data_IF_289725806464
#
_entry.id   IF_289725806464
#
_cell.length_a   1.000
_cell.length_b   1.000
_cell.length_c   1.000
_cell.angle_alpha   90.00
_cell.angle_beta   90.00
_cell.angle_gamma   90.00
#
_symmetry.space_group_name_H-M   'P 1'
#
loop_
_entity.id
_entity.type
_entity.pdbx_description
1 polymer ?
#
# COMPACT_ATOMS: atom_id res chain seq x y z
N UNK A 1 17.10 16.10 6.73
CA UNK A 1 16.77 16.08 7.97
C UNK A 1 17.12 17.04 8.89
N UNK A 2 16.49 17.61 9.83
CA UNK A 2 17.09 18.91 10.79
C UNK A 2 18.65 18.72 11.40
N UNK A 3 18.60 17.33 11.51
CA UNK A 3 20.06 16.83 11.95
C UNK A 3 21.09 16.45 11.33
N UNK A 4 20.66 16.34 10.18
CA UNK A 4 21.60 16.65 8.80
C UNK A 4 22.77 18.08 8.60
N UNK A 5 21.12 18.81 9.25
CA UNK A 5 22.01 20.54 8.94
C UNK A 5 22.95 20.85 9.76
N UNK A 6 23.14 19.47 10.93
CA UNK A 6 24.40 20.13 11.61
C UNK A 6 23.50 21.09 13.46
N UNK A 7 22.00 20.77 13.12
CA UNK A 7 21.07 21.24 14.40
C UNK A 7 20.77 19.92 15.07
N UNK A 8 20.97 20.10 16.33
CA UNK A 8 20.65 18.76 17.36
C UNK A 8 19.18 18.99 17.93
N UNK A 9 18.42 18.17 16.99
CA UNK A 9 17.09 18.07 17.52
C UNK A 9 16.35 16.19 17.49
N UNK A 10 16.44 16.65 18.67
CA UNK A 10 15.60 15.34 19.21
C UNK A 10 14.12 15.00 19.22
N UNK A 11 13.59 13.38 18.81
CA UNK A 11 11.80 13.80 18.82
C UNK A 11 11.44 14.48 19.84
N UNK A 12 11.74 14.54 21.43
CA UNK A 12 11.25 14.60 22.04
C UNK A 12 11.60 16.44 22.51
N UNK A 13 12.44 17.20 21.75
CA UNK A 13 12.74 18.38 21.20
C UNK A 13 11.43 19.24 20.41
N UNK A 14 11.56 18.18 19.29
CA UNK A 14 10.40 18.67 18.61
C UNK A 14 9.09 18.80 18.95
N UNK A 15 8.80 17.80 19.48
CA UNK A 15 7.18 17.59 20.27
C UNK A 15 7.23 18.67 21.17
N UNK A 16 7.73 18.89 21.77
CA UNK A 16 7.80 20.22 23.08
C UNK A 16 7.41 21.72 22.34
N UNK A 17 8.22 21.96 20.92
CA UNK A 17 8.55 23.06 20.20
C UNK A 17 6.99 22.61 19.94
N UNK A 18 6.09 21.79 19.23
CA UNK A 18 5.04 22.28 18.33
C UNK A 18 4.01 22.23 19.39
N UNK A 19 3.89 21.52 20.52
CA UNK A 19 3.04 21.99 21.91
C UNK A 19 3.13 23.65 21.91
N UNK A 20 3.97 23.85 22.64
CA UNK A 20 4.48 25.68 22.85
C UNK A 20 3.76 26.35 21.58
N UNK A 21 4.05 25.96 19.85
CA UNK A 21 3.82 27.11 19.12
C UNK A 21 2.36 26.20 18.51
N UNK A 22 1.71 25.43 19.52
CA UNK A 22 0.10 25.25 19.12
C UNK A 22 0.21 24.68 17.77
N UNK A 23 1.03 23.51 17.53
CA UNK A 23 1.30 22.65 16.03
C UNK A 23 0.84 21.23 16.42
N UNK A 24 -0.02 21.18 15.36
CA UNK A 24 -0.62 19.81 15.06
C UNK A 24 0.19 19.03 13.61
N UNK A 25 0.50 17.61 13.55
CA UNK A 25 0.67 17.18 12.80
C UNK A 25 -0.44 16.93 11.62
N UNK A 26 -0.53 16.90 10.44
CA UNK A 26 -1.42 16.48 9.37
C UNK A 26 -0.83 15.56 8.95
N UNK A 27 0.35 14.73 9.15
CA UNK A 27 0.88 13.48 8.50
C UNK A 27 0.10 12.28 8.38
N UNK A 28 -0.18 12.10 7.09
CA UNK A 28 -1.03 10.98 7.48
C UNK A 28 -0.84 9.98 7.95
N UNK A 29 -1.62 8.64 8.57
CA UNK A 29 -0.95 7.68 9.16
C UNK A 29 -0.33 6.69 8.11
N UNK A 30 -0.32 5.41 8.37
CA UNK A 30 -0.12 4.38 7.63
C UNK A 30 -1.07 4.25 6.82
N UNK A 31 -1.49 3.90 5.82
CA UNK A 31 -2.20 3.40 4.94
C UNK A 31 -2.70 2.59 4.82
N UNK A 32 -4.12 2.02 5.50
CA UNK A 32 -4.38 0.74 6.21
C UNK A 32 -5.81 0.80 4.63
N UNK A 33 -4.83 -0.81 3.69
CA UNK A 33 -5.76 -0.94 2.89
C UNK A 33 -6.65 -1.98 3.31
N UNK A 34 -7.85 -1.72 2.87
CA UNK A 34 -9.28 -2.37 3.59
C UNK A 34 -8.72 -3.74 2.96
N UNK A 35 -9.27 -4.50 3.61
CA UNK A 35 -10.15 -5.56 2.92
C UNK A 35 -10.74 -6.19 1.92
N UNK A 36 -10.61 -6.00 0.56
CA UNK A 36 -11.60 -6.26 -0.35
C UNK A 36 -12.22 -7.63 -0.31
N UNK A 37 -13.18 -8.07 0.75
CA UNK A 37 -14.32 -9.31 1.18
C UNK A 37 -15.31 -9.05 0.47
N UNK A 38 -15.62 -7.78 0.01
CA UNK A 38 -16.96 -7.27 -0.89
C UNK A 38 -16.66 -7.07 -2.50
N UNK A 39 -17.72 -8.04 -3.32
CA UNK A 39 -17.51 -8.11 -4.18
C UNK A 39 -17.90 -6.32 -5.16
N UNK A 40 -17.31 -5.56 -6.01
CA UNK A 40 -17.41 -5.05 -7.27
C UNK A 40 -19.21 -5.19 -7.06
N UNK A 41 -19.80 -3.92 -7.02
CA UNK A 41 -21.50 -4.16 -7.29
C UNK A 41 -21.68 -4.37 -8.86
N UNK A 42 -21.30 -3.80 -9.72
CA UNK A 42 -21.22 -3.55 -11.06
C UNK A 42 -20.42 -4.60 -11.93
N UNK A 43 -19.52 -5.17 -11.07
CA UNK A 43 -18.55 -6.51 -11.81
C UNK A 43 -18.62 -7.76 -10.69
N UNK A 44 -19.56 -8.63 -10.96
CA UNK A 44 -19.21 -9.79 -9.76
C UNK A 44 -18.62 -10.83 -10.40
N UNK A 45 -17.97 -11.38 -9.21
CA UNK A 45 -17.04 -12.54 -9.41
C UNK A 45 -17.61 -13.70 -9.95
N UNK A 46 -17.83 -13.92 -11.35
CA UNK A 46 -18.49 -14.52 -11.91
C UNK A 46 -18.04 -16.67 -11.96
N UNK A 47 -16.52 -16.66 -11.60
CA UNK A 47 -15.92 -17.65 -11.37
C UNK A 47 -15.61 -17.96 -9.96
N UNK A 48 -15.82 -17.40 -9.20
CA UNK A 48 -15.92 -17.63 -8.15
C UNK A 48 -14.25 -18.33 -7.51
N UNK A 49 -13.41 -17.87 -7.92
CA UNK A 49 -12.18 -18.94 -7.47
C UNK A 49 -12.32 -20.31 -7.77
N UNK A 50 -13.39 -21.14 -8.72
CA UNK A 50 -13.00 -21.74 -9.46
C UNK A 50 -11.92 -21.94 -10.39
N UNK A 51 -10.75 -22.10 -10.43
CA UNK A 51 -9.92 -22.61 -11.73
C UNK A 51 -9.89 -23.57 -12.29
N UNK A 52 -10.40 -24.24 -11.82
CA UNK A 52 -10.59 -25.89 -12.53
C UNK A 52 -11.37 -25.67 -13.72
N UNK A 53 -11.02 -25.75 -14.96
CA UNK A 53 -11.34 -25.69 -16.00
C UNK A 53 -12.03 -26.54 -16.90
N UNK A 54 -13.04 -27.49 -17.23
CA UNK A 54 -13.20 -28.75 -17.91
C UNK A 54 -12.64 -28.83 -19.73
N UNK A 55 -12.26 -27.48 -19.79
CA UNK A 55 -11.79 -27.33 -21.31
C UNK A 55 -10.64 -26.37 -21.84
N UNK A 56 -9.81 -26.38 -22.51
CA UNK A 56 -8.50 -25.17 -22.87
C UNK A 56 -9.99 -24.02 -23.22
N UNK A 57 -8.94 -22.99 -22.80
CA UNK A 57 -9.85 -21.61 -23.89
C UNK A 57 -11.05 -21.24 -23.35
N UNK A 58 -11.62 -21.32 -21.96
CA UNK A 58 -12.90 -21.19 -21.61
C UNK A 58 -12.63 -19.73 -20.28
N UNK A 59 -11.84 -19.90 -19.73
CA UNK A 59 -11.30 -19.07 -18.60
C UNK A 59 -9.64 -18.32 -18.60
N UNK A 60 -9.45 -17.13 -19.16
CA UNK A 60 -8.61 -16.49 -18.74
C UNK A 60 -8.44 -15.46 -17.16
N UNK A 61 -7.54 -15.89 -16.58
CA UNK A 61 -7.08 -15.38 -15.46
C UNK A 61 -5.88 -14.15 -15.51
N UNK A 62 -5.81 -13.46 -15.17
CA UNK A 62 -3.96 -12.44 -15.45
C UNK A 62 -4.14 -11.42 -14.18
N UNK A 63 -2.73 -11.15 -13.70
CA UNK A 63 -2.39 -10.43 -12.49
C UNK A 63 -1.53 -9.72 -13.09
N UNK A 64 -1.08 -7.70 -12.37
CA UNK A 64 0.12 -6.91 -12.90
C UNK A 64 0.90 -7.08 -11.73
N UNK A 65 1.88 -7.74 -11.66
CA UNK A 65 3.10 -7.44 -10.35
C UNK A 65 3.92 -6.54 -11.14
N UNK A 66 4.11 -5.37 -10.36
CA UNK A 66 5.22 -4.38 -10.58
C UNK A 66 6.63 -4.91 -9.85
N UNK A 67 7.75 -4.49 -11.12
CA UNK A 67 9.07 -4.93 -10.77
C UNK A 67 9.99 -3.48 -10.18
N UNK A 68 10.22 -3.61 -9.04
CA UNK A 68 11.09 -2.14 -9.07
C UNK A 68 12.75 -2.20 -9.24
N UNK A 69 13.13 -1.71 -10.20
CA UNK A 69 14.73 -1.81 -10.05
C UNK A 69 15.61 -1.73 -9.25
N UNK A 70 16.29 -2.32 -8.74
CA UNK A 70 17.32 -2.88 -7.53
C UNK A 70 16.95 -3.10 -6.20
N UNK A 71 15.88 -3.65 -6.25
CA UNK A 71 15.22 -4.52 -4.93
C UNK A 71 15.81 -5.80 -5.13
N UNK A 72 17.02 -6.12 -4.55
CA UNK A 72 17.25 -7.80 -4.60
C UNK A 72 16.45 -8.30 -3.14
N UNK A 73 15.74 -9.62 -3.75
CA UNK A 73 14.39 -10.43 -2.99
C UNK A 73 15.63 -10.74 -1.56
N UNK A 74 14.71 -10.46 -0.46
CA UNK A 74 15.25 -11.16 0.85
C UNK A 74 14.30 -10.45 2.03
N UNK A 75 13.04 -11.02 2.11
CA UNK A 75 12.46 -10.28 3.31
C UNK A 75 10.80 -9.80 2.52
N UNK A 76 10.16 -10.90 2.34
CA UNK A 76 8.54 -10.17 2.29
C UNK A 76 8.58 -9.10 3.11
N UNK A 77 8.21 -8.13 2.96
CA UNK A 77 7.54 -7.12 3.36
C UNK A 77 7.10 -6.14 2.43
N UNK A 78 5.68 -5.61 1.89
CA UNK A 78 5.35 -4.32 1.59
C UNK A 78 6.01 -2.96 0.91
N UNK A 79 6.04 -2.87 -0.17
CA UNK A 79 5.88 -1.98 -0.82
C UNK A 79 5.06 -2.27 -2.56
N UNK A 80 4.25 -2.53 -2.44
CA UNK A 80 3.17 -3.07 -3.27
C UNK A 80 2.15 -1.64 -4.00
N UNK A 81 3.02 -1.35 -4.94
CA UNK A 81 1.87 -0.54 -5.60
C UNK A 81 0.97 -1.35 -6.14
N UNK A 82 -0.08 -1.54 -5.56
CA UNK A 82 -1.15 -2.37 -5.97
C UNK A 82 -2.56 -1.00 -6.81
N UNK A 83 -1.55 -1.17 -7.80
CA UNK A 83 -2.87 0.62 -8.52
C UNK A 83 -4.35 -0.16 -8.35
N UNK A 84 -4.86 -0.30 -7.53
CA UNK A 84 -6.32 -0.66 -8.12
C UNK A 84 -6.83 0.71 -9.27
N UNK A 85 -7.04 -0.13 -10.76
CA UNK A 85 -7.70 0.43 -12.16
C UNK A 85 -8.86 -0.49 -11.40
N UNK A 86 -9.88 0.47 -10.83
CA UNK A 86 -11.83 0.23 -10.96
C UNK A 86 -11.60 0.64 -12.36
N UNK A 87 -12.30 -0.81 -13.27
CA UNK A 87 -12.96 -0.55 -14.46
C UNK A 87 -14.94 -0.32 -13.89
#
# INVERSE_FOLDING_TARGET
MLTQNGVPMSRYRAGRLMKYLNLSSCQPGKHQYKNARQEHTCLPNLLERQFAVPEPDRVWCGDITYSVPGVQGGHGCLNEPRVCLEY
#
